data_IF_276622096135
#
_entry.id   IF_276622096135
#
_cell.length_a   1.000
_cell.length_b   1.000
_cell.length_c   1.000
_cell.angle_alpha   90.00
_cell.angle_beta   90.00
_cell.angle_gamma   90.00
#
_symmetry.space_group_name_H-M   'P 1'
#
loop_
_entity.id
_entity.type
_entity.pdbx_description
1 polymer ?
#
# COMPACT_ATOMS: atom_id res chain seq x y z
N UNK A 1 11.81 -4.17 -9.42
CA UNK A 1 10.77 -5.12 -9.67
C UNK A 1 9.80 -5.52 -8.52
N UNK A 2 10.65 -6.77 -8.15
CA UNK A 2 10.09 -7.30 -6.69
C UNK A 2 9.68 -6.28 -5.79
N UNK A 3 10.46 -5.50 -5.29
CA UNK A 3 10.44 -4.36 -4.20
C UNK A 3 8.66 -3.16 -4.75
N UNK A 4 8.62 -2.60 -5.81
CA UNK A 4 7.98 -2.06 -6.74
C UNK A 4 6.45 -3.06 -6.24
N UNK A 5 6.48 -3.92 -6.57
CA UNK A 5 4.97 -5.04 -6.51
C UNK A 5 4.47 -5.26 -4.73
N UNK A 6 6.14 -5.59 -3.89
CA UNK A 6 5.80 -5.95 -2.67
C UNK A 6 5.16 -4.31 -2.12
N UNK A 7 5.76 -3.29 -2.55
CA UNK A 7 5.66 -1.66 -1.93
C UNK A 7 4.24 -1.22 -2.36
N UNK A 8 3.65 -1.91 -3.58
CA UNK A 8 2.11 -1.26 -4.05
C UNK A 8 0.95 -2.13 -3.21
N UNK A 9 1.58 -3.25 -2.91
CA UNK A 9 0.31 -3.91 -1.58
C UNK A 9 0.51 -3.55 -0.82
N UNK A 10 2.05 -3.16 -0.14
CA UNK A 10 2.07 -2.62 0.84
C UNK A 10 1.06 -1.38 1.67
N UNK A 11 1.04 -0.75 0.35
CA UNK A 11 0.63 0.78 0.38
C UNK A 11 -0.81 0.36 0.19
N UNK A 12 -1.34 -0.03 -0.48
CA UNK A 12 -2.38 -0.83 -0.31
C UNK A 12 -3.63 -1.05 0.46
N UNK A 13 -2.61 -2.06 1.55
CA UNK A 13 -3.01 -2.38 3.02
C UNK A 13 -2.69 -1.53 3.85
N UNK A 14 -1.94 -0.68 3.84
CA UNK A 14 -1.53 0.73 4.83
C UNK A 14 -2.52 1.66 4.31
N UNK A 15 -3.32 1.71 3.05
CA UNK A 15 -4.05 2.92 2.99
C UNK A 15 -5.17 2.50 2.94
N UNK A 16 -6.05 1.48 1.99
CA UNK A 16 -7.10 0.84 2.24
C UNK A 16 -7.38 0.31 2.80
N UNK A 17 -6.76 -0.73 3.15
CA UNK A 17 -6.59 -1.90 4.38
C UNK A 17 -6.92 -1.06 5.97
N UNK A 18 -6.48 -0.04 5.86
CA UNK A 18 -6.75 0.73 7.47
C UNK A 18 -7.52 1.92 7.35
N UNK A 19 -8.05 2.64 6.20
CA UNK A 19 -8.52 4.26 6.65
C UNK A 19 -9.64 3.44 5.93
N UNK A 20 -9.94 2.68 5.10
CA UNK A 20 -10.77 3.47 4.38
C UNK A 20 -12.05 1.61 4.86
N UNK A 21 -11.58 0.45 4.58
CA UNK A 21 -11.91 -0.79 5.20
C UNK A 21 -11.47 -0.51 6.63
N UNK A 22 -11.35 -0.36 7.71
CA UNK A 22 -11.14 -0.08 9.37
C UNK A 22 -10.90 -1.29 9.87
N UNK A 23 -10.31 -2.34 9.22
CA UNK A 23 -9.83 -3.52 9.69
C UNK A 23 -8.45 -4.04 9.63
N UNK A 24 -8.03 -4.38 10.38
CA UNK A 24 -6.26 -5.05 11.32
C UNK A 24 -5.51 -5.37 9.44
N UNK A 25 -4.09 -4.67 9.30
CA UNK A 25 -3.74 -5.18 8.17
C UNK A 25 -3.59 -6.25 7.72
N UNK A 26 -3.36 -6.84 6.41
CA UNK A 26 -3.19 -8.31 5.97
C UNK A 26 -1.87 -8.26 6.31
N UNK A 27 -0.95 -7.41 6.55
CA UNK A 27 0.62 -7.85 6.35
C UNK A 27 0.86 -8.67 8.12
N UNK A 28 0.07 -8.05 8.99
CA UNK A 28 -0.25 -8.57 10.40
C UNK A 28 -0.69 -9.45 10.52
N UNK A 29 -2.28 -9.41 10.59
CA UNK A 29 -3.15 -10.41 11.03
C UNK A 29 -2.78 -12.02 10.09
N UNK A 30 -1.86 -11.88 9.26
CA UNK A 30 -2.08 -13.41 8.31
C UNK A 30 -0.20 -13.62 8.43
N UNK A 31 0.50 -12.80 9.22
CA UNK A 31 1.87 -12.75 9.42
C UNK A 31 2.47 -12.68 8.17
N UNK A 32 2.43 -12.29 7.20
CA UNK A 32 2.80 -12.47 5.89
C UNK A 32 4.61 -11.55 5.90
N UNK A 33 4.61 -10.71 7.18
CA UNK A 33 6.03 -10.49 7.07
C UNK A 33 7.28 -11.67 7.50
N UNK A 34 6.89 -12.41 8.75
CA UNK A 34 7.63 -14.13 8.72
C UNK A 34 7.29 -15.21 7.19
N UNK A 35 6.12 -15.14 6.35
CA UNK A 35 5.88 -15.57 5.44
C UNK A 35 7.09 -15.12 4.00
N UNK A 36 6.71 -14.27 3.95
CA UNK A 36 7.99 -13.64 2.77
C UNK A 36 9.16 -13.29 3.27
N UNK A 37 9.95 -13.49 4.35
CA UNK A 37 10.85 -13.36 4.70
C UNK A 37 11.46 -11.92 4.97
N UNK A 38 10.64 -10.68 5.13
CA UNK A 38 11.36 -9.34 5.26
C UNK A 38 10.85 -9.13 6.33
N UNK A 39 12.12 -8.38 7.33
CA UNK A 39 12.40 -7.51 8.37
C UNK A 39 11.62 -6.02 8.25
N UNK A 40 11.23 -6.06 7.39
CA UNK A 40 10.66 -4.76 7.21
C UNK A 40 8.88 -4.15 7.62
N UNK A 41 8.57 -3.55 8.78
CA UNK A 41 7.15 -3.23 8.89
C UNK A 41 6.55 -1.72 8.36
N UNK A 42 7.31 -1.37 7.47
CA UNK A 42 7.19 0.15 7.58
C UNK A 42 6.49 -0.34 5.81
N UNK A 43 6.06 0.75 4.94
CA UNK A 43 5.61 0.70 3.78
C UNK A 43 6.71 0.48 2.62
N UNK A 44 8.01 1.18 2.79
CA UNK A 44 9.13 0.92 1.57
C UNK A 44 9.62 2.38 1.59
N UNK A 45 8.79 3.46 2.42
CA UNK A 45 8.87 5.03 2.02
C UNK A 45 10.01 5.29 2.67
N UNK A 46 11.27 5.77 2.17
CA UNK A 46 12.45 6.06 2.96
C UNK A 46 13.49 4.87 2.56
N UNK A 47 13.02 3.61 2.25
CA UNK A 47 14.37 2.51 2.09
C UNK A 47 15.56 3.35 1.64
N UNK A 48 16.49 2.70 1.14
CA UNK A 48 17.71 3.43 0.34
C UNK A 48 17.89 2.44 -0.63
N UNK A 49 18.89 2.37 -2.10
CA UNK A 49 19.17 1.40 -2.41
C UNK A 49 19.77 0.26 -2.38
N UNK A 50 20.29 0.12 -1.28
CA UNK A 50 20.52 -1.29 -0.48
C UNK A 50 19.75 -1.68 0.36
N UNK A 51 18.89 -1.34 1.26
CA UNK A 51 17.60 -1.79 1.34
C UNK A 51 16.45 -2.34 0.24
N UNK A 52 16.26 -1.93 -0.38
CA UNK A 52 15.51 -2.29 -1.66
C UNK A 52 16.21 -3.84 -2.53
N UNK A 53 18.01 -3.27 -2.65
CA UNK A 53 18.38 -5.06 -3.16
C UNK A 53 18.09 -5.91 -1.65
N UNK A 54 17.98 -5.52 -1.05
CA UNK A 54 18.40 -6.60 0.43
C UNK A 54 17.11 -6.83 0.24
N UNK A 55 15.86 -6.27 0.57
CA UNK A 55 14.73 -6.88 0.03
C UNK A 55 14.19 -7.60 -1.11
N UNK A 56 14.34 -7.13 -2.26
CA UNK A 56 14.27 -7.61 -3.79
C UNK A 56 14.96 -9.35 -3.51
N UNK A 57 16.24 -9.65 -3.12
CA UNK A 57 17.30 -10.86 -2.61
C UNK A 57 16.35 -11.48 -1.99
N UNK A 58 16.00 -11.37 -0.84
CA UNK A 58 15.43 -12.27 0.48
C UNK A 58 14.18 -12.33 0.65
N UNK A 59 12.97 -11.89 -0.44
CA UNK A 59 11.71 -12.08 -0.54
C UNK A 59 11.26 -13.43 -0.69
N UNK A 60 10.19 -13.90 -0.64
CA UNK A 60 9.76 -15.29 -1.17
C UNK A 60 8.20 -14.57 -2.31
N UNK A 61 8.52 -14.63 -2.86
CA UNK A 61 8.16 -14.45 -4.70
C UNK A 61 6.16 -14.92 -4.13
N UNK A 62 6.09 -16.49 -3.48
CA UNK A 62 5.40 -17.27 -3.33
C UNK A 62 4.47 -16.44 -2.45
N UNK A 63 5.36 -16.39 -1.30
CA UNK A 63 4.68 -15.61 -0.49
C UNK A 63 4.17 -14.42 -0.56
N UNK A 64 4.45 -13.48 -1.44
CA UNK A 64 4.22 -12.03 -1.99
C UNK A 64 3.34 -12.84 -3.28
N UNK A 65 2.82 -13.12 -3.44
CA UNK A 65 1.62 -13.25 -4.79
C UNK A 65 0.59 -13.74 -3.79
N UNK A 66 0.96 -14.44 -2.70
CA UNK A 66 -0.24 -15.03 -1.48
C UNK A 66 -0.58 -13.96 -0.82
N UNK A 67 0.23 -12.74 -0.63
CA UNK A 67 -0.09 -11.57 -0.05
C UNK A 67 -0.56 -10.17 -0.85
N UNK A 68 -0.53 -10.53 -1.99
CA UNK A 68 -1.45 -9.19 -2.62
C UNK A 68 -2.96 -9.75 -3.18
N UNK A 69 -2.58 -11.36 -3.23
CA UNK A 69 -4.67 -11.75 -3.36
C UNK A 69 -4.99 -11.49 -2.08
N UNK A 70 -4.37 -11.54 -0.59
CA UNK A 70 -4.84 -11.44 0.57
C UNK A 70 -5.54 -9.89 0.81
N UNK A 71 -4.38 -9.08 0.21
CA UNK A 71 -4.50 -7.52 0.18
C UNK A 71 -5.84 -7.28 -0.88
N UNK A 72 -6.11 -7.30 -1.98
CA UNK A 72 -6.68 -7.46 -2.89
C UNK A 72 -7.95 -7.74 -2.37
N UNK A 73 -8.29 -9.01 -1.69
CA UNK A 73 -9.72 -9.36 -1.53
C UNK A 73 -10.09 -8.78 0.07
N UNK A 74 -9.32 -8.22 0.73
CA UNK A 74 -9.65 -7.01 2.29
C UNK A 74 -10.17 -5.38 1.02
N UNK A 75 -9.69 -5.22 0.04
CA UNK A 75 -9.22 -3.99 -0.35
C UNK A 75 -10.92 -3.92 -1.16
N UNK A 76 -11.41 -5.14 -1.61
CA UNK A 76 -12.66 -5.15 -2.25
C UNK A 76 -13.70 -5.17 -1.49
N UNK A 77 -13.60 -5.41 0.10
CA UNK A 77 -14.61 -4.65 1.04
C UNK A 77 -15.20 -3.37 1.08
N UNK A 78 -14.09 -2.70 0.60
CA UNK A 78 -14.00 -0.84 0.77
C UNK A 78 -15.63 -0.57 0.48
N UNK A 79 -15.92 -1.36 -0.91
CA UNK A 79 -17.10 -0.46 -1.88
C UNK A 79 -18.63 -0.56 -0.92
N UNK A 80 -18.47 -1.48 0.02
CA UNK A 80 -19.39 -1.23 1.08
C UNK A 80 -19.00 -0.75 1.88
N UNK A 81 -18.12 -0.23 2.28
CA UNK A 81 -17.85 1.12 3.48
C UNK A 81 -17.50 2.03 2.96
N UNK A 82 -17.54 2.06 1.79
CA UNK A 82 -18.23 3.96 1.14
C UNK A 82 -19.32 3.88 0.22
N UNK A 83 -19.97 3.44 0.64
CA UNK A 83 -21.29 3.29 0.11
C UNK A 83 -22.40 4.77 0.59
N UNK A 84 -22.37 5.21 1.39
CA UNK A 84 -22.69 6.54 2.27
C UNK A 84 -21.54 7.75 2.50
N UNK A 85 -20.45 7.50 1.41
CA UNK A 85 -19.42 8.50 1.78
C UNK A 85 -19.66 9.99 1.20
N UNK A 86 -19.56 10.51 1.28
CA UNK A 86 -19.36 12.25 0.91
C UNK A 86 -17.52 11.85 0.24
N UNK A 87 -17.78 12.13 -1.40
CA UNK A 87 -16.45 12.01 -1.82
C UNK A 87 -15.79 13.59 -1.66
N UNK A 88 -16.17 14.65 -1.96
CA UNK A 88 -15.79 15.46 -2.21
C UNK A 88 -15.17 16.49 -1.12
N UNK A 89 -15.50 15.47 0.13
CA UNK A 89 -14.84 16.08 1.49
C UNK A 89 -13.42 15.53 2.06
N UNK A 90 -12.73 15.70 2.50
CA UNK A 90 -11.54 15.34 3.10
C UNK A 90 -11.96 14.04 4.50
N UNK A 91 -11.37 13.73 4.99
CA UNK A 91 -11.31 12.53 6.30
C UNK A 91 -11.13 13.47 6.99
N UNK A 92 -12.20 13.70 8.38
CA UNK A 92 -12.26 14.08 9.58
C UNK A 92 -10.90 13.79 10.50
N UNK A 93 -10.05 14.45 11.04
CA UNK A 93 -9.04 14.25 12.09
C UNK A 93 -9.76 13.00 13.26
N UNK A 94 -10.93 13.10 13.37
CA UNK A 94 -11.59 11.85 14.22
C UNK A 94 -11.69 10.28 13.47
N UNK A 95 -11.90 10.65 12.33
CA UNK A 95 -11.84 9.02 11.19
C UNK A 95 -9.88 8.55 11.12
N UNK A 96 -9.27 9.89 10.85
CA UNK A 96 -7.63 9.20 10.82
C UNK A 96 -7.74 8.54 12.25
N UNK A 97 -7.74 9.79 13.41
CA UNK A 97 -6.85 9.13 14.40
C UNK A 97 -7.29 7.68 14.92
N UNK A 98 -8.57 7.38 14.77
CA UNK A 98 -9.58 6.19 15.11
C UNK A 98 -8.81 5.15 14.10
N UNK A 99 -8.69 4.97 13.18
CA UNK A 99 -7.73 4.37 12.11
C UNK A 99 -6.18 3.98 12.81
N UNK A 100 -6.04 5.25 13.51
CA UNK A 100 -4.51 5.37 13.89
C UNK A 100 -3.90 4.47 14.87
N UNK A 101 -5.17 4.82 15.86
CA UNK A 101 -5.34 4.08 17.27
C UNK A 101 -5.14 2.55 17.50
N UNK A 102 -6.17 1.91 16.53
CA UNK A 102 -6.34 0.79 16.45
C UNK A 102 -4.84 0.02 15.54
N UNK A 103 -4.42 0.39 14.69
CA UNK A 103 -3.08 0.32 13.67
C UNK A 103 -1.86 0.52 14.24
N UNK A 104 -1.15 -0.29 14.98
CA UNK A 104 0.29 0.15 15.54
C UNK A 104 1.45 0.24 14.81
N UNK A 105 1.71 -0.54 13.46
CA UNK A 105 2.66 -0.87 12.43
C UNK A 105 3.34 0.06 11.63
N UNK A 106 2.37 1.65 11.63
CA UNK A 106 2.30 2.10 10.56
C UNK A 106 3.47 3.33 10.77
N UNK A 107 2.81 3.21 12.27
CA UNK A 107 2.47 5.20 12.87
C UNK A 107 4.13 5.24 13.43
N UNK A 108 4.94 5.85 13.18
CA UNK A 108 5.73 6.20 13.78
C UNK A 108 5.60 7.88 13.85
N UNK A 109 5.50 8.78 14.90
CA UNK A 109 5.16 9.92 14.92
C UNK A 109 3.68 10.11 15.28
N UNK A 110 3.21 11.26 16.70
CA UNK A 110 1.51 10.86 17.06
C UNK A 110 0.61 11.12 15.86
N UNK A 111 0.87 10.87 14.43
CA UNK A 111 -0.09 10.49 13.47
C UNK A 111 -0.40 12.13 13.02
N UNK A 112 0.21 13.09 13.24
CA UNK A 112 0.37 14.23 13.00
C UNK A 112 0.67 14.55 11.19
N UNK A 113 1.62 14.28 10.87
CA UNK A 113 2.12 13.99 9.14
C UNK A 113 0.61 13.44 8.59
N UNK A 114 0.30 12.13 8.89
CA UNK A 114 -0.48 11.32 8.35
C UNK A 114 -2.52 12.00 8.57
N UNK A 115 -2.48 12.72 9.06
CA UNK A 115 -3.47 13.71 9.49
C UNK A 115 -3.59 14.31 8.51
N UNK A 116 -2.62 15.45 8.50
CA UNK A 116 -1.62 16.39 7.60
C UNK A 116 -2.15 15.98 6.03
N UNK A 117 -1.55 14.91 5.57
CA UNK A 117 -1.57 14.28 4.44
C UNK A 117 -2.87 14.20 3.57
N UNK A 118 -3.57 13.24 4.73
CA UNK A 118 -5.37 12.47 4.27
C UNK A 118 -6.11 13.31 4.29
N UNK A 119 -5.86 14.99 5.37
CA UNK A 119 -6.81 16.10 5.16
C UNK A 119 -6.56 17.06 4.03
N UNK A 120 -5.46 16.90 3.51
CA UNK A 120 -4.72 17.74 2.33
C UNK A 120 -5.65 16.90 0.75
N UNK A 121 -6.49 16.14 0.89
CA UNK A 121 -7.33 15.47 -0.04
C UNK A 121 -8.80 15.54 0.25
N UNK A 122 -9.26 15.09 -0.40
CA UNK A 122 -10.53 14.78 -0.99
C UNK A 122 -10.94 13.09 -0.71
N UNK A 123 -11.84 12.71 -0.61
CA UNK A 123 -11.96 10.90 0.12
C UNK A 123 -11.86 10.52 -1.42
N UNK A 124 -12.21 11.11 -2.63
CA UNK A 124 -12.40 10.57 -3.61
C UNK A 124 -10.80 10.76 -4.51
N UNK A 125 -10.08 11.66 -3.97
CA UNK A 125 -8.61 11.49 -4.43
C UNK A 125 -7.72 11.06 -3.72
N UNK A 126 -8.24 10.70 -2.34
CA UNK A 126 -7.62 9.73 -1.79
C UNK A 126 -7.43 7.98 -2.14
N UNK A 127 -8.87 7.98 -2.67
CA UNK A 127 -8.98 6.81 -2.66
C UNK A 127 -8.72 6.13 -4.22
N UNK A 128 -8.67 7.22 -4.96
CA UNK A 128 -8.49 6.97 -7.02
C UNK A 128 -6.38 7.16 -6.72
N UNK A 129 -5.72 7.75 -5.39
CA UNK A 129 -4.81 7.83 -5.64
C UNK A 129 -4.08 6.66 -4.85
N UNK A 130 -4.78 5.84 -3.53
CA UNK A 130 -4.35 4.44 -3.17
C UNK A 130 -4.74 3.26 -3.77
N UNK A 131 -5.49 3.30 -4.35
CA UNK A 131 -6.52 2.03 -4.89
C UNK A 131 -6.00 1.83 -6.23
N UNK A 132 -5.53 2.66 -7.04
CA UNK A 132 -5.53 2.96 -8.24
C UNK A 132 -4.46 3.40 -8.74
N UNK A 133 -4.25 4.82 -8.32
CA UNK A 133 -3.41 5.57 -9.21
C UNK A 133 -1.38 5.43 -8.71
N UNK A 134 -1.49 4.70 -7.57
CA UNK A 134 0.03 4.50 -7.37
C UNK A 134 0.35 2.87 -7.75
N UNK A 135 -0.53 2.03 -7.65
CA UNK A 135 -0.45 0.66 -8.35
C UNK A 135 -0.14 1.12 -9.96
N UNK A 136 -0.76 2.14 -10.41
CA UNK A 136 -0.64 1.68 -11.89
C UNK A 136 0.31 2.53 -11.97
N UNK A 137 0.99 3.03 -11.61
CA UNK A 137 2.25 4.45 -11.42
C UNK A 137 3.48 3.21 -10.96
N UNK A 138 3.28 2.59 -10.19
CA UNK A 138 4.93 0.83 -9.93
C UNK A 138 4.50 0.18 -11.26
N UNK A 139 3.49 -0.15 -12.02
CA UNK A 139 3.41 -1.21 -12.93
C UNK A 139 4.00 -0.50 -14.19
N UNK A 140 4.10 1.17 -14.35
CA UNK A 140 4.56 1.79 -15.77
C UNK A 140 6.08 1.62 -15.37
N UNK A 141 6.18 1.89 -13.98
CA UNK A 141 7.70 2.04 -13.54
C UNK A 141 8.69 0.23 -14.00
N UNK A 142 7.74 -0.78 -13.50
CA UNK A 142 7.91 -2.21 -13.95
C UNK A 142 8.64 -2.58 -15.24
N UNK A 143 7.47 -1.84 -15.94
CA UNK A 143 7.14 -2.25 -17.06
C UNK A 143 8.03 -1.22 -17.76
N UNK A 144 8.85 -0.20 -17.25
CA UNK A 144 10.06 0.63 -18.14
C UNK A 144 11.51 -0.28 -17.65
N UNK A 145 11.45 -0.96 -16.36
CA UNK A 145 12.47 -1.68 -15.89
C UNK A 145 12.70 -2.76 -16.63
N UNK A 146 11.75 -3.92 -17.33
CA UNK A 146 11.45 -5.10 -17.88
C UNK A 146 11.89 -4.77 -19.09
N UNK A 147 11.70 -3.44 -19.79
CA UNK A 147 11.94 -3.26 -21.06
C UNK A 147 13.60 -3.13 -21.40
N UNK A 148 13.91 -2.37 -20.20
CA UNK A 148 15.74 -2.21 -20.41
C UNK A 148 16.66 -3.00 -20.22
N UNK A 149 15.83 -4.33 -19.69
CA UNK A 149 16.65 -5.83 -19.37
C UNK A 149 16.07 -7.03 -20.43
N UNK A 150 15.14 -6.86 -20.69
CA UNK A 150 14.77 -7.91 -21.89
C UNK A 150 14.75 -7.24 -23.11
N UNK A 151 15.00 -5.82 -23.09
CA UNK A 151 15.20 -5.62 -24.92
C UNK A 151 14.10 -5.15 -25.28
N UNK A 152 12.60 -5.85 -24.89
CA UNK A 152 11.28 -5.53 -25.37
C UNK A 152 10.85 -4.41 -24.79
N UNK A 153 10.10 -3.71 -25.42
CA UNK A 153 8.90 -2.75 -24.19
C UNK A 153 7.76 -3.45 -24.71
N UNK A 154 7.13 -3.82 -23.58
CA UNK A 154 5.45 -3.91 -22.88
C UNK A 154 4.56 -3.20 -23.50
N UNK A 155 4.92 -1.89 -23.41
CA UNK A 155 4.06 -0.78 -23.84
C UNK A 155 4.97 -0.32 -25.09
N UNK A 156 4.15 -0.17 -26.16
CA UNK A 156 3.81 0.92 -27.22
C UNK A 156 3.06 1.68 -27.22
N UNK A 157 3.47 3.02 -27.16
CA UNK A 157 2.43 4.17 -27.15
C UNK A 157 2.96 4.94 -28.42
#
# INVERSE_FOLDING_TARGET
MVWSIWHSYRCEDACIGRFVVPEQQVLTTQNFNARMNIPYLGDGMGMTADDVLALSAAIDINALAAYGNAVTAQSTKAYAYMADWDFAVPFTEAEVRAALTTYADLASDEGTGTIEYMRSMTKAEYVMKHMYGHTQYHLGEISAIDGQISGTRFFTW
#
